data_IF_473486816134
#
_entry.id   IF_473486816134
#
_cell.length_a   1.000
_cell.length_b   1.000
_cell.length_c   1.000
_cell.angle_alpha   90.00
_cell.angle_beta   90.00
_cell.angle_gamma   90.00
#
_symmetry.space_group_name_H-M   'P 1'
#
loop_
_entity.id
_entity.type
_entity.pdbx_description
1 polymer ?
#
# COMPACT_ATOMS: atom_id res chain seq x y z
N UNK A 1 10.78 -12.41 12.02
CA UNK A 1 10.38 -12.97 10.61
C UNK A 1 10.55 -12.15 9.32
N UNK A 2 10.34 -12.50 7.94
CA UNK A 2 10.88 -12.82 7.26
C UNK A 2 12.61 -13.24 6.65
N UNK A 3 13.95 -12.57 6.87
CA UNK A 3 15.21 -13.64 6.88
C UNK A 3 15.82 -13.50 7.94
N UNK A 4 15.26 -13.04 8.76
CA UNK A 4 15.94 -13.18 10.51
C UNK A 4 17.03 -12.00 10.80
N UNK A 5 16.87 -10.73 10.16
CA UNK A 5 18.18 -10.00 10.31
C UNK A 5 17.08 -8.49 10.04
N UNK A 6 16.97 -7.87 11.32
CA UNK A 6 16.50 -6.82 11.74
C UNK A 6 16.78 -5.73 10.79
N UNK A 7 16.03 -5.08 10.09
CA UNK A 7 15.97 -4.18 8.76
C UNK A 7 14.97 -2.94 9.28
N UNK A 8 15.20 -0.92 8.73
CA UNK A 8 14.39 -0.42 9.10
C UNK A 8 13.60 -0.28 7.40
N UNK A 9 12.39 -0.26 7.59
CA UNK A 9 11.79 -0.27 5.92
C UNK A 9 11.48 1.65 6.05
N UNK A 10 11.37 2.07 5.04
CA UNK A 10 11.14 3.58 4.78
C UNK A 10 10.02 3.51 3.61
N UNK A 11 8.83 3.90 3.40
CA UNK A 11 7.98 4.71 2.55
C UNK A 11 8.60 5.92 2.16
N UNK A 12 9.56 5.51 0.64
CA UNK A 12 9.90 7.09 0.39
C UNK A 12 8.79 7.44 -0.65
N UNK A 13 7.92 8.14 -0.45
CA UNK A 13 6.33 8.05 -0.78
C UNK A 13 6.65 8.75 -2.30
N UNK A 14 7.22 10.11 -2.54
CA UNK A 14 7.00 11.03 -3.51
C UNK A 14 8.31 10.31 -4.88
N UNK A 15 9.31 9.84 -4.09
CA UNK A 15 10.13 9.42 -4.92
C UNK A 15 9.59 7.62 -5.74
N UNK A 16 8.27 7.29 -5.07
CA UNK A 16 8.06 5.89 -5.99
C UNK A 16 8.97 4.46 -5.31
N UNK A 17 9.18 4.66 -4.36
CA UNK A 17 10.30 3.52 -3.87
C UNK A 17 10.11 3.34 -2.63
N UNK A 18 10.55 1.93 -1.95
CA UNK A 18 10.65 1.88 -0.97
C UNK A 18 12.25 1.62 0.06
N UNK A 19 12.97 1.95 0.76
CA UNK A 19 14.14 1.92 1.27
C UNK A 19 14.53 1.00 2.78
N UNK A 20 15.59 0.22 2.58
CA UNK A 20 16.07 -0.77 3.66
C UNK A 20 17.03 -0.23 4.34
N UNK A 21 16.94 0.06 5.76
CA UNK A 21 18.53 0.28 6.43
C UNK A 21 18.69 -0.55 7.22
N UNK A 22 19.79 -0.88 8.16
CA UNK A 22 20.24 -1.14 8.95
C UNK A 22 19.66 -0.50 10.37
N UNK A 23 20.04 -1.24 11.85
CA UNK A 23 19.53 -0.48 12.61
C UNK A 23 20.46 0.61 12.86
N UNK A 24 21.83 1.03 12.22
CA UNK A 24 22.69 2.00 12.37
C UNK A 24 22.13 3.12 11.74
N UNK A 25 21.33 3.07 10.74
CA UNK A 25 20.97 3.60 9.48
C UNK A 25 21.98 3.97 8.20
N UNK A 26 22.48 2.44 8.37
CA UNK A 26 23.29 2.80 6.60
C UNK A 26 22.29 1.68 5.62
N UNK A 27 22.24 2.72 4.87
CA UNK A 27 21.06 2.03 3.37
C UNK A 27 21.89 0.95 2.97
N UNK A 28 20.46 0.15 2.84
CA UNK A 28 21.02 -1.18 2.44
C UNK A 28 20.37 -1.57 1.09
N UNK A 29 19.18 -1.09 0.60
CA UNK A 29 18.28 -1.40 -0.65
C UNK A 29 17.64 -0.28 -0.83
N UNK A 30 17.36 -0.06 -2.34
CA UNK A 30 16.47 1.09 -2.73
C UNK A 30 15.65 0.10 -3.82
N UNK A 31 14.30 -0.26 -3.76
CA UNK A 31 13.58 -0.18 -4.71
C UNK A 31 12.81 0.21 -4.73
N UNK A 32 12.14 0.27 -6.65
CA UNK A 32 10.83 1.28 -7.13
C UNK A 32 10.02 0.23 -7.58
N UNK A 33 9.46 0.43 -8.14
CA UNK A 33 8.07 0.08 -9.02
C UNK A 33 6.83 0.33 -7.51
N UNK A 34 6.54 1.18 -6.65
CA UNK A 34 5.83 1.37 -6.51
C UNK A 34 4.83 2.66 -5.85
N UNK A 35 3.80 2.75 -6.05
CA UNK A 35 3.07 4.10 -6.59
C UNK A 35 2.56 5.12 -5.22
N UNK A 36 3.21 5.48 -4.93
CA UNK A 36 2.91 6.68 -3.95
C UNK A 36 2.91 5.64 -2.56
N UNK A 37 4.21 5.27 -2.13
CA UNK A 37 3.62 4.17 -0.79
C UNK A 37 3.37 5.17 0.38
N UNK A 38 2.65 4.73 1.19
CA UNK A 38 2.05 5.40 2.18
C UNK A 38 2.47 5.16 3.87
N UNK A 39 2.89 3.52 3.88
CA UNK A 39 2.65 2.73 5.52
C UNK A 39 3.11 1.55 5.03
N UNK A 40 3.80 0.64 5.89
CA UNK A 40 4.02 -0.15 5.87
C UNK A 40 3.80 -1.07 7.06
N UNK A 41 2.96 -2.57 6.78
CA UNK A 41 2.46 -3.61 8.08
C UNK A 41 2.94 -4.81 7.83
N UNK A 42 3.66 -5.86 8.33
CA UNK A 42 4.01 -7.24 8.02
C UNK A 42 3.31 -8.47 8.88
N UNK A 43 2.65 -9.75 8.31
CA UNK A 43 2.64 -10.17 9.04
C UNK A 43 2.86 -12.00 8.57
N UNK A 44 4.10 -12.37 8.96
CA UNK A 44 5.06 -13.29 9.20
C UNK A 44 6.17 -13.27 7.87
N UNK A 45 5.97 -13.43 6.42
CA UNK A 45 6.57 -13.63 5.86
C UNK A 45 6.47 -12.59 4.26
N UNK A 46 5.12 -11.77 5.04
CA UNK A 46 4.45 -10.54 4.08
C UNK A 46 4.90 -9.54 4.48
N UNK A 47 4.98 -8.21 3.37
CA UNK A 47 5.07 -6.78 3.30
C UNK A 47 4.07 -6.09 3.09
N UNK A 48 3.02 -5.74 3.52
CA UNK A 48 1.61 -4.64 3.10
C UNK A 48 2.25 -3.53 2.92
N UNK A 49 1.80 -2.86 1.69
CA UNK A 49 2.30 -1.76 1.40
C UNK A 49 0.99 -1.10 0.72
N UNK A 50 0.39 0.09 1.50
CA UNK A 50 -0.79 0.92 0.95
C UNK A 50 0.32 2.14 -0.12
N UNK A 51 -0.40 1.65 -1.32
CA UNK A 51 0.48 2.35 -2.60
C UNK A 51 -0.77 3.75 -2.75
N UNK A 52 -0.31 4.89 -2.47
CA UNK A 52 -1.51 6.07 -2.64
C UNK A 52 -2.37 6.17 -3.60
N UNK A 53 -1.90 5.74 -4.94
CA UNK A 53 -2.22 5.47 -5.93
C UNK A 53 -2.81 4.46 -6.35
N UNK A 54 -4.44 4.22 -5.53
CA UNK A 54 -5.51 3.35 -6.00
C UNK A 54 -4.78 1.78 -5.98
N UNK A 55 -3.81 1.29 -4.98
CA UNK A 55 -3.61 -0.48 -4.86
C UNK A 55 -2.97 -0.49 -3.81
N UNK A 56 -3.02 -1.87 -3.05
CA UNK A 56 -2.67 -2.30 -2.34
C UNK A 56 -1.27 -3.13 -2.63
N UNK A 57 -0.09 -3.01 -2.16
CA UNK A 57 0.87 -3.85 -2.91
C UNK A 57 1.62 -4.93 -1.51
N UNK A 58 1.71 -6.18 -1.44
CA UNK A 58 2.13 -7.08 -1.20
C UNK A 58 3.41 -7.93 -1.67
N UNK A 59 4.25 -7.90 -0.70
CA UNK A 59 5.37 -8.61 -0.90
C UNK A 59 6.00 -10.01 0.13
N UNK A 60 6.35 -10.83 -0.99
CA UNK A 60 6.83 -11.94 -0.09
C UNK A 60 8.25 -11.23 0.35
N UNK A 61 9.26 -12.70 1.21
CA UNK A 61 10.39 -12.72 2.32
C UNK A 61 11.30 -12.15 1.67
N UNK A 62 11.46 -11.94 -0.02
CA UNK A 62 12.32 -11.74 -1.33
C UNK A 62 12.42 -10.41 -1.40
N UNK A 63 11.20 -9.35 -1.15
CA UNK A 63 10.43 -8.66 -1.27
C UNK A 63 9.79 -8.51 -2.76
N UNK A 64 9.60 -9.55 -3.41
CA UNK A 64 8.59 -9.94 -4.40
C UNK A 64 7.49 -9.42 -4.54
N UNK A 65 6.82 -8.67 -5.17
CA UNK A 65 5.50 -8.56 -5.47
C UNK A 65 4.56 -10.14 -5.30
N UNK A 66 3.70 -10.09 -4.43
CA UNK A 66 3.33 -11.52 -4.42
C UNK A 66 1.52 -11.29 -4.88
N UNK A 67 1.24 -9.93 -4.77
CA UNK A 67 0.21 -9.73 -5.03
C UNK A 67 -0.30 -7.74 -5.39
N UNK A 68 -0.88 -7.31 -6.42
CA UNK A 68 -1.35 -5.91 -6.32
C UNK A 68 -2.57 -5.72 -6.49
N UNK A 69 -3.56 -5.60 -5.45
CA UNK A 69 -4.44 -5.54 -5.12
C UNK A 69 -5.32 -4.17 -5.60
N UNK A 70 -6.40 -4.51 -5.89
CA UNK A 70 -6.87 -3.02 -6.69
C UNK A 70 -6.65 -2.16 -7.78
N UNK A 71 -5.17 -3.11 -8.39
CA UNK A 71 -4.32 -2.69 -9.41
C UNK A 71 -4.95 -2.12 -10.78
N UNK A 72 -5.62 -1.50 -11.07
CA UNK A 72 -6.53 -0.73 -12.09
C UNK A 72 -5.98 0.65 -13.05
N UNK A 73 -4.75 0.38 -14.08
CA UNK A 73 -4.45 1.83 -14.48
C UNK A 73 -5.73 2.57 -15.44
N UNK A 74 -6.22 2.43 -15.53
CA UNK A 74 -7.84 3.18 -16.11
C UNK A 74 -8.36 3.86 -14.81
N UNK A 75 -8.82 2.78 -14.23
CA UNK A 75 -8.95 3.87 -12.66
C UNK A 75 -8.25 4.13 -12.15
N UNK A 76 -7.08 4.07 -11.70
CA UNK A 76 -5.99 5.08 -10.74
C UNK A 76 -5.62 6.67 -12.26
N UNK A 77 -5.82 6.47 -13.36
CA UNK A 77 -5.96 7.86 -14.45
C UNK A 77 -7.21 8.36 -13.76
N UNK A 78 -8.51 8.12 -14.14
CA UNK A 78 -9.64 9.13 -13.01
C UNK A 78 -9.48 9.31 -11.57
N UNK A 79 -8.62 8.68 -10.60
CA UNK A 79 -8.49 8.99 -9.21
C UNK A 79 -7.26 9.73 -9.21
N UNK A 80 -6.31 10.21 -10.22
CA UNK A 80 -5.14 10.95 -9.96
C UNK A 80 -5.68 12.26 -10.99
N UNK A 81 -6.81 12.14 -11.99
CA UNK A 81 -7.07 13.32 -12.27
C UNK A 81 -7.13 14.64 -11.46
N UNK A 82 -6.51 15.71 -11.18
CA UNK A 82 -6.93 16.85 -10.44
C UNK A 82 -8.27 17.69 -10.89
N UNK A 83 -8.67 17.46 -12.13
CA UNK A 83 -9.87 17.57 -12.72
C UNK A 83 -11.43 17.09 -12.27
N UNK A 84 -10.77 16.02 -11.93
CA UNK A 84 -12.49 14.87 -11.51
C UNK A 84 -12.46 15.09 -10.01
N UNK A 85 -10.88 15.39 -9.16
CA UNK A 85 -10.66 15.87 -7.87
C UNK A 85 -11.74 14.16 -6.88
N UNK A 86 -11.48 13.17 -7.34
CA UNK A 86 -12.10 11.70 -6.90
C UNK A 86 -12.06 11.87 -5.81
N UNK A 87 -11.09 12.09 -4.57
CA UNK A 87 -11.04 12.22 -3.45
C UNK A 87 -12.59 13.03 -2.62
N UNK A 88 -12.26 13.97 -3.30
CA UNK A 88 -13.88 14.83 -3.13
C UNK A 88 -14.97 14.00 -3.46
N UNK A 89 -15.55 12.97 -4.07
CA UNK A 89 -16.49 12.51 -4.98
C UNK A 89 -16.98 10.94 -4.65
N UNK A 90 -17.60 11.52 -3.03
CA UNK A 90 -18.08 9.53 -2.99
C UNK A 90 -18.93 9.07 -4.02
N UNK A 91 -20.15 10.26 -4.49
CA UNK A 91 -20.80 9.79 -5.53
C UNK A 91 -20.48 8.88 -6.52
N UNK A 92 -18.84 9.24 -7.32
CA UNK A 92 -18.36 8.49 -7.99
C UNK A 92 -17.07 7.54 -7.57
N UNK A 93 -17.26 7.03 -6.44
CA UNK A 93 -16.71 5.92 -5.72
C UNK A 93 -17.10 4.45 -6.40
N UNK A 94 -16.60 3.66 -6.97
CA UNK A 94 -16.65 2.44 -7.15
C UNK A 94 -16.14 1.70 -6.10
N UNK A 95 -17.53 0.72 -5.87
CA UNK A 95 -17.00 -0.10 -5.03
C UNK A 95 -16.39 -1.41 -5.50
N UNK A 96 -15.52 -1.99 -4.47
CA UNK A 96 -14.23 -2.86 -4.23
C UNK A 96 -12.90 -1.95 -5.13
N UNK A 97 -12.89 -1.18 -5.23
CA UNK A 97 -11.94 -0.27 -6.31
C UNK A 97 -11.87 1.24 -5.11
N UNK A 98 -10.03 1.06 -4.74
CA UNK A 98 -9.52 1.97 -3.65
C UNK A 98 -9.75 3.86 -4.88
N UNK A 99 -9.52 4.80 -3.63
CA UNK A 99 -9.18 5.74 -3.92
C UNK A 99 -7.74 6.50 -4.06
N UNK A 100 -7.35 6.33 -2.83
CA UNK A 100 -6.28 6.90 -1.66
C UNK A 100 -6.41 5.95 -0.66
N UNK A 101 -5.88 4.73 -0.35
CA UNK A 101 -5.38 3.98 0.29
C UNK A 101 -3.73 4.86 0.85
N UNK A 102 -4.11 5.18 2.43
CA UNK A 102 -3.16 5.67 3.15
C UNK A 102 -2.35 4.79 4.29
N UNK A 103 -3.00 4.14 5.03
CA UNK A 103 -2.44 2.96 6.21
C UNK A 103 -3.05 1.95 5.96
N UNK A 104 -2.74 0.44 6.11
CA UNK A 104 -3.15 -0.13 5.98
C UNK A 104 -2.18 -1.56 7.10
N UNK A 105 -3.33 -2.50 7.69
CA UNK A 105 -2.74 -3.34 8.62
C UNK A 105 -3.73 -5.15 8.01
N UNK A 106 -2.74 -5.55 8.78
CA UNK A 106 -3.23 -7.16 8.45
C UNK A 106 -4.03 -7.38 10.26
N UNK A 107 -4.87 -7.78 10.14
CA UNK A 107 -5.80 -9.05 11.56
C UNK A 107 -4.98 -10.14 11.24
N UNK A 108 -4.94 -10.62 12.64
CA UNK A 108 -4.64 -11.97 12.98
C UNK A 108 -4.80 -13.27 12.15
N UNK A 109 -6.27 -13.11 11.54
CA UNK A 109 -6.47 -14.02 10.35
C UNK A 109 -6.17 -13.56 9.13
N UNK A 110 -5.41 -12.62 9.02
CA UNK A 110 -4.52 -12.54 7.80
C UNK A 110 -6.14 -11.49 6.78
N UNK A 111 -7.01 -10.97 7.05
CA UNK A 111 -7.50 -9.90 6.43
C UNK A 111 -7.14 -9.22 6.55
N UNK A 112 -7.27 -7.30 5.29
CA UNK A 112 -6.54 -6.11 5.41
C UNK A 112 -8.01 -5.65 5.76
N UNK A 113 -7.34 -4.51 7.09
CA UNK A 113 -7.85 -3.35 6.92
C UNK A 113 -7.16 -2.27 6.03
N UNK A 114 -8.00 -1.18 5.29
CA UNK A 114 -7.27 -0.13 4.48
C UNK A 114 -8.31 0.89 5.05
N UNK A 115 -7.37 2.12 5.73
CA UNK A 115 -7.56 3.25 5.57
C UNK A 115 -7.61 4.34 4.65
N UNK A 116 -8.39 5.07 3.60
CA UNK A 116 -7.75 6.09 2.91
C UNK A 116 -8.42 7.09 3.00
N UNK A 117 -7.64 7.71 2.44
CA UNK A 117 -7.19 9.32 2.71
C UNK A 117 -8.71 9.99 1.45
N UNK A 118 -9.56 9.84 1.82
CA UNK A 118 -10.56 10.79 1.13
C UNK A 118 -11.87 11.28 1.88
N UNK A 119 -12.62 12.24 1.47
CA UNK A 119 -13.22 13.15 2.18
C UNK A 119 -14.22 12.01 2.95
N UNK A 120 -14.32 12.68 4.51
CA UNK A 120 -15.05 11.84 5.60
C UNK A 120 -14.60 10.69 6.37
N UNK A 121 -13.43 10.08 5.28
CA UNK A 121 -12.28 9.27 5.43
C UNK A 121 -13.63 7.74 5.51
N UNK A 122 -12.97 6.65 4.95
CA UNK A 122 -13.24 5.15 4.66
C UNK A 122 -12.32 3.68 5.07
N UNK A 123 -12.72 3.37 5.31
CA UNK A 123 -12.13 1.90 6.41
C UNK A 123 -12.57 1.06 5.11
N UNK A 124 -11.69 -0.04 4.71
CA UNK A 124 -12.49 -1.03 3.54
C UNK A 124 -11.57 -2.60 4.52
N UNK A 125 -12.38 -3.37 4.77
CA UNK A 125 -11.86 -4.49 4.81
C UNK A 125 -11.60 -5.53 3.69
N UNK A 126 -10.85 -5.78 3.65
CA UNK A 126 -10.49 -7.25 2.88
C UNK A 126 -10.35 -8.78 3.31
N UNK A 127 -11.36 -9.50 3.10
CA UNK A 127 -11.33 -10.41 3.48
C UNK A 127 -10.37 -11.64 2.86
N UNK A 128 -9.87 -12.16 3.49
CA UNK A 128 -8.83 -13.27 3.00
C UNK A 128 -9.46 -14.51 2.91
N UNK A 129 -9.91 -14.93 1.65
CA UNK A 129 -10.64 -15.77 0.62
C UNK A 129 -9.29 -17.30 0.96
N UNK A 130 -9.77 -18.51 1.54
CA UNK A 130 -9.16 -19.62 1.68
C UNK A 130 -9.33 -20.92 0.11
#
# INVERSE_FOLDING_TARGET
>A
DRDGVPKLVVADRANARLQWFDLNGKHLKTQGDFLFPADIDTQGDLLLVPDLHARITILDKDNKPVAQLGDDPEWRAQVLDKEIGMRGKPDKWQPGKFVHPHDACFDAAGNIFVAEWVVGGRVTKLERIS
#
